data_IF_892667478329
#
_entry.id   IF_892667478329
#
_cell.length_a   1.000
_cell.length_b   1.000
_cell.length_c   1.000
_cell.angle_alpha   90.00
_cell.angle_beta   90.00
_cell.angle_gamma   90.00
#
_symmetry.space_group_name_H-M   'P 1'
#
loop_
_entity.id
_entity.type
_entity.pdbx_description
1 polymer ?
#
# COMPACT_ATOMS: atom_id res chain seq x y z
N UNK A 1 -19.93 19.91 -40.88
CA UNK A 1 -20.26 19.03 -39.95
C UNK A 1 -19.36 18.94 -38.86
N UNK A 2 -18.77 20.16 -37.92
CA UNK A 2 -17.51 19.89 -37.91
C UNK A 2 -17.42 20.90 -35.95
N UNK A 3 -19.01 21.61 -35.74
CA UNK A 3 -18.60 22.10 -34.79
C UNK A 3 -19.44 21.47 -33.33
N UNK A 4 -20.09 20.63 -33.81
CA UNK A 4 -21.42 19.98 -32.93
C UNK A 4 -20.60 18.78 -32.22
N UNK A 5 -19.27 18.25 -32.87
CA UNK A 5 -18.32 17.00 -31.78
C UNK A 5 -17.56 18.16 -30.97
N UNK A 6 -17.11 19.24 -30.78
CA UNK A 6 -16.03 19.55 -29.78
C UNK A 6 -17.12 20.25 -28.54
N UNK A 7 -18.72 20.49 -28.46
CA UNK A 7 -19.28 20.86 -27.89
C UNK A 7 -20.16 19.59 -26.64
N UNK A 8 -19.77 18.37 -27.76
CA UNK A 8 -20.05 17.36 -26.98
C UNK A 8 -19.34 16.30 -25.91
N UNK A 9 -18.10 16.74 -26.14
CA UNK A 9 -16.92 17.02 -25.28
C UNK A 9 -16.58 17.24 -24.69
N UNK A 10 -17.22 18.51 -24.09
CA UNK A 10 -17.90 19.44 -22.73
C UNK A 10 -18.53 18.97 -21.88
N UNK A 11 -19.48 18.28 -22.11
CA UNK A 11 -20.23 17.45 -21.41
C UNK A 11 -20.02 16.05 -21.11
N UNK A 12 -19.03 15.48 -21.25
CA UNK A 12 -18.76 14.43 -20.97
C UNK A 12 -18.98 15.00 -19.16
N UNK A 13 -19.15 14.09 -17.89
CA UNK A 13 -19.57 14.48 -16.16
C UNK A 13 -17.62 14.11 -16.49
N UNK A 14 -17.11 15.01 -15.36
CA UNK A 14 -15.57 15.08 -15.36
C UNK A 14 -15.71 13.83 -14.32
N UNK A 15 -15.15 12.86 -14.45
CA UNK A 15 -15.59 11.48 -13.75
C UNK A 15 -15.04 11.46 -12.14
N UNK A 16 -15.15 12.20 -11.48
CA UNK A 16 -14.60 12.44 -9.86
C UNK A 16 -13.25 11.82 -9.47
N UNK A 17 -12.31 12.29 -9.18
CA UNK A 17 -11.68 11.69 -8.71
C UNK A 17 -11.42 10.81 -7.86
N UNK A 18 -11.16 9.37 -7.70
CA UNK A 18 -12.13 8.25 -6.87
C UNK A 18 -11.74 8.53 -5.73
N UNK A 19 -11.57 8.58 -4.33
CA UNK A 19 -10.86 8.62 -2.91
C UNK A 19 -9.71 7.59 -2.75
N UNK A 20 -8.63 7.74 -2.34
CA UNK A 20 -8.13 6.72 -1.79
C UNK A 20 -7.95 5.95 -0.78
N UNK A 21 -7.96 4.34 -0.75
CA UNK A 21 -8.63 3.48 0.18
C UNK A 21 -8.11 3.99 1.66
N UNK A 22 -6.70 4.99 1.60
CA UNK A 22 -5.69 4.85 2.93
C UNK A 22 -6.65 5.08 4.36
N UNK A 23 -7.91 5.66 4.32
CA UNK A 23 -8.54 5.89 5.24
C UNK A 23 -9.18 4.45 5.98
N UNK A 24 -9.81 3.79 5.38
CA UNK A 24 -10.04 2.34 5.30
C UNK A 24 -9.14 1.28 5.43
N UNK A 25 -7.54 1.21 4.77
CA UNK A 25 -6.60 0.43 5.15
C UNK A 25 -6.08 0.89 6.58
N UNK A 26 -6.24 2.28 6.67
CA UNK A 26 -5.71 2.89 8.54
C UNK A 26 -6.24 2.06 9.32
N UNK A 27 -7.96 2.28 9.33
CA UNK A 27 -8.70 1.82 10.30
C UNK A 27 -8.35 0.10 10.51
N UNK A 28 -8.69 -0.33 9.39
CA UNK A 28 -8.22 -2.18 9.38
C UNK A 28 -7.02 -2.45 10.09
N UNK A 29 -6.02 -1.92 9.37
CA UNK A 29 -4.55 -1.69 10.01
C UNK A 29 -4.68 -1.82 11.66
N UNK A 30 -5.26 -0.47 12.42
CA UNK A 30 -5.39 -0.39 13.44
C UNK A 30 -6.10 -1.39 14.21
N UNK A 31 -7.03 -2.12 13.71
CA UNK A 31 -7.82 -2.98 14.46
C UNK A 31 -6.94 -4.20 14.64
N UNK A 32 -6.13 -4.49 13.48
CA UNK A 32 -4.96 -6.10 13.52
C UNK A 32 -4.49 -6.03 14.39
N UNK A 33 -4.15 -4.36 14.82
CA UNK A 33 -2.67 -4.44 15.55
C UNK A 33 -2.78 -4.30 16.81
N UNK A 34 -4.23 -3.71 17.37
CA UNK A 34 -4.53 -3.54 18.70
C UNK A 34 -5.52 -4.75 18.98
N UNK A 35 -5.86 -5.71 18.38
CA UNK A 35 -6.38 -6.98 18.57
C UNK A 35 -5.63 -7.62 19.23
N UNK A 36 -4.46 -7.89 18.47
CA UNK A 36 -3.31 -9.05 18.80
C UNK A 36 -2.50 -8.78 20.03
N UNK A 37 -2.98 -8.17 21.17
CA UNK A 37 -2.10 -7.96 21.99
C UNK A 37 -0.94 -8.10 22.23
N UNK A 38 -0.04 -7.36 21.17
CA UNK A 38 1.48 -7.64 21.28
C UNK A 38 1.86 -6.04 21.86
N UNK A 39 2.17 -6.11 22.91
CA UNK A 39 2.54 -4.55 23.31
C UNK A 39 3.71 -3.85 22.83
N UNK A 40 4.74 -4.99 21.76
CA UNK A 40 5.75 -3.95 21.25
C UNK A 40 5.16 -2.98 20.17
N UNK A 41 4.03 -3.43 19.70
CA UNK A 41 3.57 -2.01 18.67
C UNK A 41 2.66 -0.83 19.13
N UNK A 42 2.79 -0.46 20.30
CA UNK A 42 2.22 0.79 21.19
C UNK A 42 3.06 1.61 20.51
N UNK A 43 4.56 2.06 19.76
CA UNK A 43 5.08 2.65 19.14
C UNK A 43 4.64 2.94 17.58
N UNK A 44 3.68 2.59 17.50
CA UNK A 44 2.89 2.50 16.14
C UNK A 44 2.07 4.03 15.99
N UNK A 45 2.34 4.61 14.83
CA UNK A 45 1.26 5.86 15.17
C UNK A 45 0.90 6.30 13.64
N UNK A 46 -0.01 6.11 13.40
CA UNK A 46 -0.92 6.82 12.22
C UNK A 46 -1.11 7.78 11.79
N UNK A 47 -0.88 8.78 12.87
CA UNK A 47 -1.37 10.35 13.00
C UNK A 47 -0.56 10.61 11.47
N UNK A 48 0.55 10.49 10.84
CA UNK A 48 1.39 11.01 9.90
C UNK A 48 0.25 10.66 8.83
N UNK A 49 -0.50 10.02 8.47
CA UNK A 49 -0.88 9.47 7.45
C UNK A 49 -2.22 9.80 7.14
N UNK A 50 -3.16 9.85 8.71
CA UNK A 50 -4.57 10.57 8.81
C UNK A 50 -5.04 11.75 7.90
N UNK A 51 -3.49 12.82 7.91
CA UNK A 51 -4.07 14.30 7.34
C UNK A 51 -4.26 13.95 6.01
N UNK A 52 -3.79 12.76 5.46
CA UNK A 52 -4.13 12.60 3.86
C UNK A 52 -4.87 11.87 3.45
N UNK A 53 -5.49 10.36 4.68
CA UNK A 53 -6.35 9.68 4.51
C UNK A 53 -7.76 11.21 4.38
N UNK A 54 -7.97 11.62 5.27
CA UNK A 54 -8.80 12.95 4.79
C UNK A 54 -9.01 14.08 3.90
N UNK A 55 -8.30 13.65 3.59
CA UNK A 55 -8.21 15.29 2.51
C UNK A 55 -9.16 15.11 1.46
N UNK A 56 -9.44 16.21 1.36
CA UNK A 56 -10.39 16.44 -0.10
C UNK A 56 -9.79 16.44 -1.58
N UNK A 57 -10.08 15.50 -2.51
CA UNK A 57 -9.72 15.13 -3.50
C UNK A 57 -9.89 15.82 -4.47
N UNK A 58 -11.56 16.79 -3.97
CA UNK A 58 -11.90 17.09 -5.73
C UNK A 58 -10.74 18.61 -6.47
N UNK A 59 -9.90 18.94 -6.00
CA UNK A 59 -9.12 19.75 -6.69
C UNK A 59 -7.75 19.03 -7.08
N UNK A 60 -7.72 17.49 -7.40
CA UNK A 60 -6.68 17.19 -7.72
C UNK A 60 -6.74 16.46 -8.98
N UNK A 61 -5.62 16.33 -9.79
CA UNK A 61 -5.84 15.96 -11.51
C UNK A 61 -5.27 14.53 -10.88
N UNK A 62 -6.53 13.71 -10.95
CA UNK A 62 -6.53 12.16 -11.40
C UNK A 62 -5.44 11.68 -12.23
N UNK A 63 -5.17 10.26 -12.20
CA UNK A 63 -4.53 9.44 -13.16
C UNK A 63 -4.37 8.11 -12.67
N UNK A 64 -4.97 7.13 -13.98
CA UNK A 64 -4.70 5.81 -13.79
C UNK A 64 -4.08 5.08 -14.98
N UNK A 65 -2.97 4.21 -14.02
CA UNK A 65 -2.25 3.56 -15.76
C UNK A 65 -1.93 1.67 -14.57
N UNK A 66 -1.35 1.25 -15.72
CA UNK A 66 -0.72 -0.03 -14.59
C UNK A 66 1.11 -0.13 -15.48
N UNK A 67 1.67 -0.33 -14.73
CA UNK A 67 3.07 -0.40 -14.79
C UNK A 67 3.36 -2.07 -14.57
N UNK A 68 3.99 -3.10 -15.33
CA UNK A 68 4.21 -4.45 -15.34
C UNK A 68 2.70 -4.88 -14.23
N UNK A 69 3.22 -5.74 -13.48
CA UNK A 69 1.74 -6.20 -12.24
C UNK A 69 1.15 -5.31 -11.46
N UNK A 70 1.65 -3.51 -11.60
CA UNK A 70 1.08 -3.07 -10.38
C UNK A 70 -0.34 -2.25 -11.49
N UNK A 71 -1.28 -2.06 -10.42
CA UNK A 71 -2.19 -0.89 -10.63
C UNK A 71 -1.86 0.26 -10.01
N UNK A 72 -1.75 1.66 -10.52
CA UNK A 72 -1.68 2.67 -10.10
C UNK A 72 -2.54 3.73 -10.45
N UNK A 73 -3.08 4.73 -9.30
CA UNK A 73 -3.55 5.61 -8.87
C UNK A 73 -2.50 6.66 -8.73
N UNK A 74 -2.70 8.16 -9.18
CA UNK A 74 -1.66 9.24 -9.16
C UNK A 74 -2.69 10.19 -8.95
N UNK A 75 -2.86 10.85 -7.54
CA UNK A 75 -3.17 12.63 -7.68
C UNK A 75 -2.17 13.40 -7.52
N UNK A 76 -2.35 14.39 -8.38
CA UNK A 76 -1.58 15.49 -8.03
C UNK A 76 -2.38 16.76 -7.74
N UNK A 77 -1.94 17.81 -6.91
CA UNK A 77 -2.43 18.63 -6.55
C UNK A 77 -0.92 19.58 -6.98
N UNK A 78 -1.29 20.78 -7.68
CA UNK A 78 -0.24 21.64 -8.69
C UNK A 78 -0.40 23.32 -7.65
N UNK A 79 0.67 23.71 -7.77
CA UNK A 79 1.05 25.37 -7.25
C UNK A 79 1.51 25.38 -5.77
N UNK A 80 1.79 26.42 -4.85
CA UNK A 80 2.31 26.69 -3.26
C UNK A 80 2.56 25.36 -3.16
N UNK A 81 1.34 24.57 -2.68
CA UNK A 81 1.14 23.11 -2.20
C UNK A 81 0.91 22.12 -3.10
N UNK A 82 2.34 21.91 -3.85
CA UNK A 82 2.07 20.23 -4.16
C UNK A 82 2.29 19.46 -3.72
N UNK A 83 1.51 18.71 -4.11
CA UNK A 83 1.51 17.04 -3.28
C UNK A 83 1.23 16.28 -4.33
N UNK A 84 1.80 15.15 -4.26
CA UNK A 84 1.49 13.98 -5.35
C UNK A 84 1.45 13.13 -4.14
N UNK A 85 0.03 11.73 -4.39
CA UNK A 85 -0.09 10.91 -3.58
C UNK A 85 -0.07 9.78 -4.53
N UNK A 86 0.76 8.78 -4.93
CA UNK A 86 0.45 7.24 -5.40
C UNK A 86 -0.54 6.10 -4.43
N UNK A 87 -1.39 5.55 -5.11
CA UNK A 87 -1.49 4.33 -4.41
C UNK A 87 -1.51 3.31 -5.70
N UNK A 88 -0.70 2.20 -4.76
CA UNK A 88 0.08 1.30 -6.06
C UNK A 88 -0.54 -0.18 -5.46
N UNK A 89 -1.29 -1.01 -6.27
CA UNK A 89 -2.31 -1.82 -5.61
C UNK A 89 -1.21 -3.12 -6.76
N UNK A 90 -0.66 -4.47 -5.88
CA UNK A 90 -0.03 -5.36 -6.57
C UNK A 90 -0.56 -6.52 -6.39
N UNK A 91 -0.89 -7.51 -6.96
CA UNK A 91 -1.06 -8.91 -6.48
C UNK A 91 -0.04 -9.87 -7.02
N UNK A 92 0.26 -10.66 -6.04
CA UNK A 92 1.72 -11.67 -5.76
C UNK A 92 0.83 -13.20 -5.89
N UNK A 93 0.82 -13.74 -7.24
CA UNK A 93 0.66 -15.31 -7.16
C UNK A 93 1.21 -15.79 -6.36
N UNK A 94 1.09 -16.91 -5.12
CA UNK A 94 1.54 -17.88 -5.25
C UNK A 94 1.02 -19.21 -5.05
N UNK A 95 1.45 -20.26 -5.74
CA UNK A 95 1.35 -21.57 -5.78
C UNK A 95 1.80 -22.76 -4.71
N UNK A 96 3.27 -22.37 -4.23
CA UNK A 96 3.97 -22.65 -3.00
C UNK A 96 4.28 -22.41 -1.94
N UNK A 97 3.91 -22.70 -0.70
CA UNK A 97 4.22 -21.66 0.60
C UNK A 97 5.04 -23.72 0.58
N UNK A 98 6.28 -22.88 1.36
CA UNK A 98 7.36 -23.77 1.98
C UNK A 98 6.96 -23.53 3.55
N UNK A 99 6.72 -24.90 4.31
CA UNK A 99 5.78 -25.32 5.82
C UNK A 99 7.78 -24.93 6.03
N UNK A 100 7.08 -24.72 7.54
CA UNK A 100 8.20 -23.96 8.55
C UNK A 100 7.59 -25.73 9.51
N UNK A 101 8.25 -26.36 9.70
CA UNK A 101 8.28 -27.49 10.55
C UNK A 101 8.98 -27.09 11.54
N UNK A 102 8.12 -26.85 12.77
CA UNK A 102 8.52 -26.70 14.26
C UNK A 102 10.08 -26.53 14.30
N UNK A 103 10.07 -25.32 14.86
CA UNK A 103 11.13 -25.01 15.77
C UNK A 103 11.52 -25.57 17.17
N UNK A 104 12.32 -26.57 17.27
CA UNK A 104 12.26 -27.25 18.34
C UNK A 104 13.56 -25.94 18.89
N UNK A 105 13.08 -26.08 20.23
CA UNK A 105 14.38 -25.14 20.70
C UNK A 105 15.58 -25.76 21.52
N UNK A 106 15.68 -27.09 21.29
CA UNK A 106 16.46 -27.43 21.94
C UNK A 106 17.73 -28.27 20.59
N UNK A 107 17.30 -27.61 19.59
CA UNK A 107 18.26 -27.75 18.51
C UNK A 107 17.99 -27.05 17.46
N UNK A 108 18.99 -25.97 16.80
CA UNK A 108 18.93 -25.64 16.08
C UNK A 108 19.23 -25.92 14.20
N UNK A 109 18.28 -27.09 14.17
CA UNK A 109 18.14 -27.84 13.20
C UNK A 109 16.95 -27.49 12.32
N UNK A 110 16.44 -26.74 11.65
CA UNK A 110 15.75 -26.15 10.38
C UNK A 110 15.35 -28.02 9.53
N UNK A 111 14.75 -28.74 9.46
CA UNK A 111 14.43 -29.59 8.42
C UNK A 111 13.64 -28.99 7.07
N UNK A 112 13.70 -28.99 6.03
CA UNK A 112 13.12 -28.37 5.33
C UNK A 112 11.18 -29.32 5.31
N UNK A 113 10.71 -28.04 5.72
CA UNK A 113 9.17 -29.07 5.83
C UNK A 113 8.52 -29.37 4.34
N UNK A 114 7.43 -29.81 4.50
CA UNK A 114 6.54 -30.09 2.77
C UNK A 114 6.61 -28.67 2.44
N UNK A 115 6.80 -28.97 0.67
CA UNK A 115 6.03 -27.93 0.57
C UNK A 115 4.70 -27.95 0.38
N UNK A 116 3.92 -27.18 0.74
CA UNK A 116 2.62 -27.04 0.31
C UNK A 116 1.82 -26.18 -0.81
N UNK A 117 1.18 -26.69 -2.34
CA UNK A 117 0.64 -26.10 -3.01
C UNK A 117 -0.49 -25.90 -2.72
N UNK A 118 -0.42 -24.58 -2.43
CA UNK A 118 -1.89 -23.54 -2.63
C UNK A 118 -1.71 -22.69 -3.57
N UNK A 119 -3.30 -22.47 -3.92
CA UNK A 119 -3.38 -21.59 -4.92
C UNK A 119 -3.88 -20.46 -4.33
N UNK A 120 -3.34 -19.65 -4.30
CA UNK A 120 -3.47 -17.87 -3.47
C UNK A 120 -3.13 -16.67 -3.97
N UNK A 121 -3.49 -16.00 -3.84
CA UNK A 121 -3.10 -14.35 -4.72
C UNK A 121 -2.94 -13.45 -3.53
N UNK A 122 -1.89 -12.60 -2.63
CA UNK A 122 -1.90 -11.79 -1.87
C UNK A 122 -2.16 -10.13 -2.71
N UNK A 123 -2.37 -10.01 -1.91
CA UNK A 123 -2.73 -8.37 -2.28
C UNK A 123 -2.04 -7.21 -1.52
N UNK A 124 -1.53 -6.45 -2.01
CA UNK A 124 -1.30 -5.35 -1.21
C UNK A 124 -1.08 -4.06 -2.48
N UNK A 125 -1.30 -2.59 -1.30
CA UNK A 125 -1.42 -1.57 -1.69
C UNK A 125 -0.71 -0.56 -1.09
N UNK A 126 0.05 0.14 -1.65
CA UNK A 126 1.57 1.15 -1.21
C UNK A 126 0.72 2.38 -1.50
N UNK A 127 0.91 2.91 -0.29
CA UNK A 127 0.60 4.84 -0.40
C UNK A 127 2.20 5.24 -0.62
N UNK A 128 2.14 6.10 -1.89
CA UNK A 128 4.19 7.24 -1.60
C UNK A 128 3.08 8.59 -1.84
N UNK A 129 3.57 9.15 -0.68
CA UNK A 129 3.07 10.44 -0.74
C UNK A 129 4.11 11.55 -0.32
N UNK A 130 3.94 12.29 -1.38
CA UNK A 130 5.48 13.33 -1.95
C UNK A 130 5.02 14.95 -1.67
N UNK A 131 4.87 15.44 -0.53
CA UNK A 131 5.09 16.54 -0.41
C UNK A 131 5.65 17.38 -0.89
N UNK A 132 5.47 19.07 -1.36
CA UNK A 132 6.55 19.80 -1.75
C UNK A 132 7.82 20.15 -1.05
N UNK A 133 7.15 20.10 -0.18
CA UNK A 133 8.23 20.64 1.63
C UNK A 133 7.81 19.54 1.95
N UNK A 134 9.04 18.75 3.04
CA UNK A 134 8.70 17.61 3.85
C UNK A 134 9.63 16.13 3.48
N UNK A 135 9.39 15.87 4.51
CA UNK A 135 9.73 14.00 4.27
C UNK A 135 9.06 13.12 3.58
N UNK A 136 8.92 12.63 2.54
CA UNK A 136 8.17 11.70 1.72
C UNK A 136 7.34 10.42 2.98
N UNK A 137 6.30 10.25 2.49
CA UNK A 137 5.32 9.24 3.52
C UNK A 137 5.18 8.24 2.76
N UNK A 138 5.71 6.45 2.79
CA UNK A 138 5.47 5.56 2.60
C UNK A 138 4.30 4.55 3.25
N UNK A 139 3.40 3.87 3.10
CA UNK A 139 2.53 2.79 4.07
C UNK A 139 2.62 1.96 3.09
N UNK A 140 2.65 0.50 3.34
CA UNK A 140 2.47 -0.75 2.64
C UNK A 140 1.57 -1.62 3.59
N UNK A 141 0.32 -1.89 3.20
CA UNK A 141 -0.54 -2.57 4.06
C UNK A 141 -1.38 -4.03 2.75
N UNK A 142 -0.72 -5.24 3.50
CA UNK A 142 -1.70 -6.55 2.58
C UNK A 142 -3.43 -6.09 2.85
N UNK A 143 -4.15 -6.65 1.93
CA UNK A 143 -5.10 -6.86 2.05
C UNK A 143 -5.78 -7.44 3.68
N UNK A 144 -5.34 -8.58 3.86
CA UNK A 144 -5.36 -9.92 4.84
C UNK A 144 -4.41 -9.70 6.03
N UNK A 145 -3.32 -9.43 6.08
CA UNK A 145 -2.19 -9.11 6.58
C UNK A 145 -1.88 -8.41 7.50
N UNK A 146 -2.63 -7.06 6.94
CA UNK A 146 -2.83 -5.86 7.34
C UNK A 146 -1.15 -5.03 7.58
N UNK A 147 -0.94 -4.14 8.19
CA UNK A 147 0.21 -3.21 7.44
C UNK A 147 1.40 -4.02 7.98
N UNK A 148 2.18 -3.62 6.60
CA UNK A 148 3.82 -4.33 6.54
C UNK A 148 4.45 -3.80 6.99
N UNK A 149 4.92 -2.25 6.61
CA UNK A 149 5.31 -1.32 7.15
C UNK A 149 4.96 0.07 6.73
N UNK A 150 5.94 1.69 7.64
CA UNK A 150 5.69 2.77 6.86
C UNK A 150 6.67 3.24 7.47
N UNK A 151 7.08 4.67 6.35
CA UNK A 151 7.83 5.22 6.13
C UNK A 151 7.47 6.68 6.79
N UNK A 152 8.55 7.63 7.71
CA UNK A 152 8.38 8.85 7.76
C UNK A 152 9.92 9.46 7.19
N UNK A 153 10.50 9.91 6.08
CA UNK A 153 11.45 10.15 5.80
C UNK A 153 12.46 8.93 5.43
N UNK A 154 13.20 8.78 6.57
CA UNK A 154 14.38 7.90 6.43
C UNK A 154 14.40 6.71 7.55
N UNK A 155 13.17 6.78 8.55
CA UNK A 155 12.64 6.13 9.66
C UNK A 155 11.15 5.08 8.88
N UNK A 156 12.04 3.74 9.28
CA UNK A 156 10.95 2.75 8.90
C UNK A 156 10.51 2.08 10.19
N UNK A 157 9.15 1.70 10.01
CA UNK A 157 8.43 0.82 10.90
C UNK A 157 7.97 0.46 11.21
N UNK A 158 7.92 -1.04 11.57
CA UNK A 158 6.94 -2.66 10.95
C UNK A 158 6.55 -2.70 12.00
N UNK A 159 5.29 -3.36 12.14
CA UNK A 159 4.51 -4.30 13.38
C UNK A 159 5.23 -5.76 13.53
N UNK A 160 4.94 -6.11 14.61
CA UNK A 160 5.17 -7.18 14.90
C UNK A 160 4.09 -8.46 14.88
N UNK A 161 3.93 -9.35 14.31
CA UNK A 161 2.43 -9.77 14.50
C UNK A 161 2.83 -11.72 15.08
N UNK A 162 1.49 -12.36 16.00
CA UNK A 162 1.78 -13.53 16.56
C UNK A 162 1.88 -14.35 15.08
N UNK A 163 1.37 -14.08 14.06
CA UNK A 163 1.53 -14.71 13.22
C UNK A 163 1.45 -14.36 11.46
N UNK A 164 3.01 -14.94 11.25
CA UNK A 164 3.11 -13.84 9.73
C UNK A 164 3.15 -15.43 8.46
N UNK A 165 2.33 -14.74 7.16
CA UNK A 165 2.06 -15.09 6.16
C UNK A 165 3.49 -15.80 6.04
N UNK A 166 3.73 -17.06 5.94
CA UNK A 166 4.63 -17.72 5.61
C UNK A 166 4.94 -17.72 3.99
N UNK A 167 6.09 -18.03 3.56
CA UNK A 167 6.28 -17.66 1.92
C UNK A 167 5.77 -16.30 0.90
N UNK A 168 5.36 -15.73 1.68
CA UNK A 168 5.17 -14.59 0.82
C UNK A 168 5.75 -13.64 0.06
N UNK A 169 6.26 -13.67 -1.04
CA UNK A 169 7.11 -12.39 -1.31
C UNK A 169 6.25 -10.99 -1.04
N UNK A 170 6.73 -9.94 -0.53
CA UNK A 170 6.24 -8.98 -0.69
C UNK A 170 6.76 -7.63 -1.60
N UNK A 171 6.09 -6.55 -2.19
CA UNK A 171 6.41 -6.02 -3.26
C UNK A 171 7.35 -5.09 -2.95
N UNK A 172 8.59 -5.06 -3.57
CA UNK A 172 10.01 -4.38 -3.64
C UNK A 172 9.49 -2.97 -3.17
N UNK A 173 10.87 -2.06 -2.66
CA UNK A 173 10.28 -1.20 -2.42
C UNK A 173 11.17 -0.29 -3.48
N UNK A 174 12.08 -0.61 -4.01
CA UNK A 174 12.79 0.23 -5.15
C UNK A 174 11.92 -0.08 -6.39
N UNK A 175 11.47 -0.72 -6.64
CA UNK A 175 10.37 -1.21 -7.70
C UNK A 175 9.39 -0.36 -7.98
N UNK A 176 8.82 -0.01 -6.34
CA UNK A 176 7.65 0.61 -6.24
C UNK A 176 7.88 2.42 -6.63
N UNK A 177 8.79 2.95 -6.22
CA UNK A 177 10.08 4.01 -5.89
C UNK A 177 10.28 4.48 -7.41
N UNK A 178 10.35 3.60 -8.06
CA UNK A 178 10.61 3.90 -9.58
C UNK A 178 9.20 4.08 -10.41
N UNK A 179 8.35 3.43 -10.15
CA UNK A 179 7.02 3.87 -10.44
C UNK A 179 6.42 5.13 -10.00
N UNK A 180 6.63 5.50 -9.41
CA UNK A 180 6.38 6.75 -7.84
C UNK A 180 7.47 7.85 -8.83
N UNK A 181 8.78 7.63 -9.26
CA UNK A 181 9.37 9.15 -10.13
C UNK A 181 8.99 9.45 -11.32
N UNK A 182 7.49 8.49 -11.79
CA UNK A 182 7.26 8.89 -13.29
C UNK A 182 6.35 10.20 -12.70
#
# INVERSE_FOLDING_TARGET
MSIFILMLMWMLPQQKAPIPSLAADIKKDREIIYDGHIDYNRHINFNHFTKYARMNFSAFKFKRYQEGKHNVMRWERKGKNKLVIYQISTAIPVDTLSGLNEIRLDSLQTSPGENLHVKTTFYFTTYIIKPANGKPLIYQTGKTSGLQFYMVGDETISPVYEAIEVGVKYPELNELLKIASK
#
